data_IF_808679215632
#
_entry.id   IF_808679215632
#
_cell.length_a   1.000
_cell.length_b   1.000
_cell.length_c   1.000
_cell.angle_alpha   90.00
_cell.angle_beta   90.00
_cell.angle_gamma   90.00
#
_symmetry.space_group_name_H-M   'P 1'
#
loop_
_entity.id
_entity.type
_entity.pdbx_description
1 polymer ?
#
# COMPACT_ATOMS: atom_id res chain seq x y z
N UNK A 1 -28.61 12.58 24.26
CA UNK A 1 -27.87 12.46 25.67
C UNK A 1 -28.19 13.25 26.51
N UNK A 2 -28.47 12.62 27.85
CA UNK A 2 -28.94 13.69 28.72
C UNK A 2 -27.94 14.75 29.22
N UNK A 3 -28.53 16.10 29.45
CA UNK A 3 -27.13 17.47 29.32
C UNK A 3 -27.48 17.54 31.17
N UNK A 4 -26.61 18.29 31.35
CA UNK A 4 -26.47 18.83 33.08
C UNK A 4 -27.78 18.86 33.93
N UNK A 5 -28.42 19.80 33.13
CA UNK A 5 -29.94 20.26 33.42
C UNK A 5 -30.83 18.97 33.78
N UNK A 6 -30.60 17.79 33.37
CA UNK A 6 -31.31 16.34 33.42
C UNK A 6 -32.46 15.92 31.96
N UNK A 7 -32.30 16.86 30.92
CA UNK A 7 -33.27 16.81 29.87
C UNK A 7 -32.32 16.01 28.56
N UNK A 8 -33.34 15.40 27.55
CA UNK A 8 -32.97 14.39 26.84
C UNK A 8 -32.74 15.65 25.86
N UNK A 9 -31.47 15.64 25.59
CA UNK A 9 -30.69 16.34 24.30
C UNK A 9 -30.59 15.66 23.19
N UNK A 10 -31.56 15.82 21.79
CA UNK A 10 -31.15 15.16 20.61
C UNK A 10 -29.25 15.24 20.26
N UNK A 11 -28.65 14.06 19.45
CA UNK A 11 -27.30 13.85 19.29
C UNK A 11 -26.78 15.21 18.53
N UNK A 12 -27.88 15.50 16.98
CA UNK A 12 -28.17 16.29 16.42
C UNK A 12 -27.49 17.97 16.54
N UNK A 13 -28.12 18.45 18.34
CA UNK A 13 -28.00 19.47 18.13
C UNK A 13 -26.56 19.92 18.62
N UNK A 14 -25.79 19.26 18.71
CA UNK A 14 -23.97 18.93 18.99
C UNK A 14 -23.06 18.38 18.36
N UNK A 15 -23.80 17.90 16.92
CA UNK A 15 -22.71 16.41 16.51
C UNK A 15 -23.47 17.08 15.39
N UNK A 16 -22.64 16.39 14.03
CA UNK A 16 -22.71 16.41 12.94
C UNK A 16 -22.25 15.32 12.41
N UNK A 17 -23.57 14.36 11.15
CA UNK A 17 -23.25 13.29 10.55
C UNK A 17 -22.94 13.49 9.03
N UNK A 18 -21.96 13.16 8.72
CA UNK A 18 -21.91 12.71 7.46
C UNK A 18 -21.18 11.30 6.96
N UNK A 19 -22.11 10.83 5.53
CA UNK A 19 -21.59 9.78 5.06
C UNK A 19 -19.86 9.99 4.49
N UNK A 20 -18.72 8.96 4.92
CA UNK A 20 -17.71 9.20 4.52
C UNK A 20 -17.41 8.00 3.92
N UNK A 21 -16.69 7.93 2.67
CA UNK A 21 -15.73 6.66 2.27
C UNK A 21 -14.61 6.53 2.61
N UNK A 22 -14.28 5.31 4.08
CA UNK A 22 -13.28 5.13 4.64
C UNK A 22 -12.83 3.78 3.72
N UNK A 23 -11.36 4.05 3.79
CA UNK A 23 -10.71 2.21 3.48
C UNK A 23 -11.28 1.76 4.12
N UNK A 24 -11.91 0.42 3.81
CA UNK A 24 -11.84 -0.89 4.63
C UNK A 24 -10.82 -1.45 5.50
N UNK A 25 -9.45 -1.70 5.01
CA UNK A 25 -8.51 -1.70 5.19
C UNK A 25 -7.28 -1.08 4.80
N UNK A 26 -6.53 -0.91 5.69
CA UNK A 26 -5.05 -0.15 5.47
C UNK A 26 -4.20 -1.15 6.16
N UNK A 27 -3.33 -1.31 4.10
CA UNK A 27 -2.33 -2.50 4.18
C UNK A 27 -1.14 -2.15 4.23
N UNK A 28 -0.09 -2.39 5.33
CA UNK A 28 1.02 -1.70 5.84
C UNK A 28 2.26 -3.11 5.08
N UNK A 29 3.04 -2.33 4.86
CA UNK A 29 4.52 -3.03 4.50
C UNK A 29 5.67 -3.02 5.04
N UNK A 30 6.48 -3.43 6.28
CA UNK A 30 7.39 -3.31 6.77
C UNK A 30 7.23 -2.18 8.25
N UNK A 31 5.70 -1.79 8.51
CA UNK A 31 5.26 -0.72 9.42
C UNK A 31 4.85 0.59 8.19
N UNK A 32 4.97 0.73 7.18
CA UNK A 32 5.04 1.58 5.76
C UNK A 32 3.11 1.31 5.44
N UNK A 33 2.24 2.02 5.24
CA UNK A 33 1.04 2.14 4.23
C UNK A 33 1.74 1.71 2.92
N UNK A 34 1.18 0.72 2.30
CA UNK A 34 1.30 0.06 1.30
C UNK A 34 0.28 -0.73 0.77
N UNK A 35 0.44 -0.89 -0.96
CA UNK A 35 -0.77 -1.54 -2.08
C UNK A 35 -0.06 -2.62 -2.17
N UNK A 36 -1.01 -4.15 -2.04
CA UNK A 36 0.00 -5.13 -2.87
C UNK A 36 -0.34 -5.31 -4.16
N UNK A 37 0.26 -5.38 -4.87
CA UNK A 37 0.60 -5.32 -6.20
C UNK A 37 0.95 -6.79 -6.77
N UNK A 38 -0.14 -7.52 -7.45
CA UNK A 38 0.98 -9.15 -8.32
C UNK A 38 0.67 -8.98 -9.64
N UNK A 39 1.97 -9.86 -10.35
CA UNK A 39 2.01 -9.21 -11.58
C UNK A 39 2.92 -10.66 -12.12
N UNK A 40 2.87 -10.84 -14.05
CA UNK A 40 3.41 -11.35 -14.45
C UNK A 40 3.92 -10.76 -15.64
N UNK A 41 5.32 -11.34 -16.06
CA UNK A 41 6.20 -10.67 -16.95
C UNK A 41 5.26 -10.59 -17.86
N UNK A 42 5.40 -9.98 -19.57
CA UNK A 42 5.36 -10.37 -20.54
C UNK A 42 5.68 -11.21 -21.46
N UNK A 43 5.13 -12.04 -22.30
CA UNK A 43 5.70 -13.21 -22.91
C UNK A 43 7.11 -13.16 -23.77
N UNK A 44 8.30 -13.35 -23.18
CA UNK A 44 9.52 -13.57 -23.64
C UNK A 44 10.39 -12.35 -23.02
N UNK A 45 9.36 -12.09 -21.49
CA UNK A 45 10.40 -10.82 -21.12
C UNK A 45 10.66 -11.97 -20.09
N UNK A 46 11.97 -11.20 -19.32
CA UNK A 46 12.19 -11.95 -18.12
C UNK A 46 11.69 -11.13 -16.81
N UNK A 47 11.73 -12.32 -15.77
CA UNK A 47 10.94 -11.66 -14.27
C UNK A 47 11.71 -10.36 -13.85
N UNK A 48 13.10 -10.52 -13.75
CA UNK A 48 14.14 -9.65 -13.34
C UNK A 48 13.72 -7.99 -13.99
N UNK A 49 13.84 -8.52 -15.93
CA UNK A 49 13.30 -7.16 -16.46
C UNK A 49 11.88 -6.32 -16.18
N UNK A 50 11.15 -7.35 -15.65
CA UNK A 50 9.89 -6.82 -15.33
C UNK A 50 9.68 -6.11 -13.63
N UNK A 51 10.83 -6.67 -13.23
CA UNK A 51 10.92 -6.27 -11.86
C UNK A 51 11.35 -4.58 -11.42
N UNK A 52 12.57 -4.47 -12.41
CA UNK A 52 13.48 -3.25 -12.90
C UNK A 52 12.57 -2.48 -13.66
N UNK A 53 11.57 -2.77 -14.21
CA UNK A 53 10.39 -1.55 -14.97
C UNK A 53 9.96 -1.27 -13.97
N UNK A 54 9.23 -1.96 -12.86
CA UNK A 54 8.50 -2.20 -12.03
C UNK A 54 8.70 -0.87 -10.65
N UNK A 55 10.12 -1.02 -10.32
CA UNK A 55 10.90 -0.09 -9.70
C UNK A 55 11.12 1.56 -10.24
N UNK A 56 11.21 1.15 -11.32
CA UNK A 56 11.22 2.25 -12.52
C UNK A 56 10.02 3.43 -12.36
N UNK A 57 9.28 2.47 -12.94
CA UNK A 57 7.59 3.41 -12.80
C UNK A 57 7.02 3.80 -11.66
N UNK A 58 7.80 2.78 -10.43
CA UNK A 58 7.41 3.58 -8.97
C UNK A 58 8.38 4.48 -8.66
N UNK A 59 9.14 4.88 -8.85
CA UNK A 59 10.02 5.69 -8.88
C UNK A 59 9.74 7.02 -9.54
N UNK A 60 9.11 6.79 -11.05
CA UNK A 60 8.55 7.80 -12.03
C UNK A 60 7.35 8.35 -11.11
N UNK A 61 6.67 8.62 -10.02
CA UNK A 61 5.47 8.35 -9.67
C UNK A 61 5.83 10.02 -8.51
N UNK A 62 5.30 11.16 -9.02
CA UNK A 62 5.39 12.18 -7.52
C UNK A 62 4.69 11.62 -6.72
N UNK A 63 5.24 12.07 -5.43
CA UNK A 63 4.58 11.67 -3.92
C UNK A 63 6.07 11.35 -3.31
N UNK A 64 7.02 10.68 -3.89
CA UNK A 64 8.02 9.55 -2.85
C UNK A 64 7.92 8.37 -2.64
N UNK A 65 7.00 7.55 -3.81
CA UNK A 65 6.89 6.16 -3.25
C UNK A 65 8.11 5.47 -3.94
N UNK A 66 7.89 4.43 -2.62
CA UNK A 66 9.08 3.03 -3.18
C UNK A 66 8.25 2.05 -3.21
N UNK A 67 9.20 1.09 -3.92
CA UNK A 67 8.81 -0.17 -4.48
C UNK A 67 9.64 -0.88 -3.10
N UNK A 68 8.64 -2.16 -2.59
CA UNK A 68 9.39 -3.44 -2.11
C UNK A 68 8.89 -4.75 -2.48
N UNK A 69 9.69 -5.83 -2.75
CA UNK A 69 9.36 -6.96 -3.06
C UNK A 69 9.44 -8.17 -2.16
N UNK A 70 8.45 -8.90 -2.28
CA UNK A 70 7.81 -10.04 -1.07
C UNK A 70 8.05 -11.37 -1.50
N UNK A 71 7.88 -12.15 -1.03
CA UNK A 71 7.53 -13.69 -1.77
C UNK A 71 8.62 -14.08 -2.81
N UNK A 72 8.39 -14.86 -3.74
CA UNK A 72 9.34 -15.10 -4.92
C UNK A 72 10.21 -14.39 -5.39
N UNK A 73 9.34 -13.20 -5.77
CA UNK A 73 10.14 -11.71 -6.43
C UNK A 73 10.97 -11.27 -5.24
N UNK A 74 11.05 -11.33 -4.60
CA UNK A 74 11.74 -11.47 -3.27
C UNK A 74 13.37 -12.20 -3.21
N UNK A 75 13.01 -13.05 -3.14
CA UNK A 75 14.12 -14.16 -3.13
C UNK A 75 15.20 -14.25 -4.71
N UNK A 76 14.28 -13.90 -6.04
CA UNK A 76 14.72 -13.64 -7.01
C UNK A 76 15.62 -12.40 -6.79
N UNK A 77 15.30 -11.31 -6.08
CA UNK A 77 16.20 -10.18 -6.12
C UNK A 77 17.56 -10.41 -5.09
N UNK A 78 17.09 -11.70 -4.15
CA UNK A 78 18.33 -11.72 -3.48
C UNK A 78 19.47 -12.91 -4.31
N UNK A 79 18.75 -13.77 -4.87
CA UNK A 79 19.49 -14.74 -5.96
C UNK A 79 20.38 -14.26 -6.66
N UNK A 80 19.65 -13.55 -7.55
CA UNK A 80 20.30 -12.01 -8.70
C UNK A 80 21.76 -11.34 -8.34
N UNK A 81 21.21 -11.11 -7.01
CA UNK A 81 22.70 -10.44 -6.49
C UNK A 81 23.44 -11.06 -6.10
N UNK A 82 23.70 -12.29 -5.74
CA UNK A 82 24.71 -13.61 -5.29
C UNK A 82 25.04 -14.42 -6.88
N UNK A 83 24.12 -14.10 -7.89
CA UNK A 83 24.97 -14.64 -8.97
C UNK A 83 25.69 -13.67 -9.92
N UNK A 84 25.89 -11.86 -8.96
CA UNK A 84 26.81 -11.24 -9.87
C UNK A 84 28.89 -11.76 -9.20
N UNK A 85 28.62 -12.12 -8.17
CA UNK A 85 29.30 -12.18 -7.18
C UNK A 85 30.54 -13.56 -7.62
N UNK A 86 29.63 -14.42 -8.56
CA UNK A 86 30.76 -15.33 -9.03
C UNK A 86 31.39 -15.23 -10.84
#
# INVERSE_FOLDING_TARGET
VRNNSGEMVPFSAFATTSWEKGSASLSRFNGTPAISISGAPATGVSSGVAMDEMEAQAAALDGGYGAAWSGLSYQERLSGSQATML
#
